data_IF_844827930933
#
_entry.id   IF_844827930933
#
_cell.length_a   1.000
_cell.length_b   1.000
_cell.length_c   1.000
_cell.angle_alpha   90.00
_cell.angle_beta   90.00
_cell.angle_gamma   90.00
#
_symmetry.space_group_name_H-M   'P 1'
#
loop_
_entity.id
_entity.type
_entity.pdbx_description
1 polymer ?
#
# COMPACT_ATOMS: atom_id res chain seq x y z
N UNK A 1 12.15 -9.62 25.35
CA UNK A 1 11.44 -7.78 25.50
C UNK A 1 10.46 -7.74 24.22
N UNK A 2 9.25 -7.07 25.19
CA UNK A 2 8.20 -6.93 24.32
C UNK A 2 8.12 -5.35 23.83
N UNK A 3 7.99 -5.23 22.53
CA UNK A 3 7.41 -3.78 22.45
C UNK A 3 6.27 -3.91 21.20
N UNK A 4 5.11 -3.04 22.25
CA UNK A 4 3.88 -3.53 21.89
C UNK A 4 3.63 -2.49 20.68
N UNK A 5 3.07 -2.54 19.49
CA UNK A 5 2.01 -1.77 18.77
C UNK A 5 1.44 -2.31 18.40
N UNK A 6 -0.04 -1.79 18.80
CA UNK A 6 -1.44 -2.27 18.41
C UNK A 6 -2.25 -1.67 19.11
N UNK A 7 -3.57 -1.41 18.31
CA UNK A 7 -4.86 -0.58 18.98
C UNK A 7 -4.81 0.43 18.71
N UNK A 8 -5.63 1.19 17.45
CA UNK A 8 -6.76 2.46 17.87
C UNK A 8 -8.28 1.92 16.99
N UNK A 9 -9.23 2.10 17.93
CA UNK A 9 -10.33 2.20 18.18
C UNK A 9 -11.12 0.93 19.20
N UNK A 10 -11.57 1.41 20.07
CA UNK A 10 -13.24 0.96 20.69
C UNK A 10 -13.43 2.19 21.46
N UNK A 11 -14.65 2.70 21.92
CA UNK A 11 -15.29 3.48 22.50
C UNK A 11 -15.50 2.97 23.85
N UNK A 12 -15.85 4.02 25.08
CA UNK A 12 -16.90 4.46 26.08
C UNK A 12 -16.90 5.73 26.92
N UNK A 13 -18.22 5.90 27.23
CA UNK A 13 -18.46 6.76 28.03
C UNK A 13 -18.48 7.18 29.86
N UNK A 14 -18.69 8.03 30.24
CA UNK A 14 -19.33 8.19 31.67
C UNK A 14 -18.03 8.59 33.34
N UNK A 15 -18.02 10.41 33.26
CA UNK A 15 -18.57 10.39 34.43
C UNK A 15 -17.02 11.72 35.15
N UNK A 16 -17.98 12.70 35.70
CA UNK A 16 -17.78 14.05 36.19
C UNK A 16 -17.30 13.38 37.95
N UNK A 17 -17.17 14.42 38.87
CA UNK A 17 -16.51 15.97 38.84
C UNK A 17 -15.03 15.82 39.19
N UNK A 18 -14.54 16.66 40.04
CA UNK A 18 -14.47 17.92 41.29
C UNK A 18 -13.76 19.02 40.74
N UNK A 19 -13.86 20.24 40.64
CA UNK A 19 -13.79 21.81 41.13
C UNK A 19 -12.16 22.19 41.76
N UNK A 20 -11.59 23.64 40.75
CA UNK A 20 -11.43 24.69 41.81
C UNK A 20 -10.57 25.87 41.11
N UNK A 21 -11.24 26.63 41.27
CA UNK A 21 -10.70 27.96 41.06
C UNK A 21 -9.48 28.58 42.11
N UNK A 22 -8.68 29.64 41.44
CA UNK A 22 -8.94 30.69 41.35
C UNK A 22 -8.34 31.58 40.57
N UNK A 23 -8.57 32.95 40.40
CA UNK A 23 -8.20 34.16 39.44
C UNK A 23 -7.03 35.01 40.37
N UNK A 24 -6.02 35.17 39.66
CA UNK A 24 -5.41 36.55 40.42
C UNK A 24 -4.20 37.02 39.31
N UNK A 25 -3.39 38.05 38.45
CA UNK A 25 -4.01 39.80 38.83
C UNK A 25 -2.63 39.83 37.58
N UNK A 26 -3.11 41.23 37.43
CA UNK A 26 -2.18 42.13 36.05
C UNK A 26 -0.45 42.15 36.29
N UNK A 27 -0.24 42.59 34.53
CA UNK A 27 0.40 43.05 34.05
C UNK A 27 1.63 44.09 35.00
N UNK A 28 2.82 44.96 34.64
CA UNK A 28 3.24 44.88 33.40
C UNK A 28 4.84 44.91 32.88
N UNK A 29 5.50 44.80 31.72
CA UNK A 29 7.04 44.80 31.35
C UNK A 29 7.92 45.54 31.86
N UNK A 30 9.43 45.66 31.62
CA UNK A 30 9.77 45.03 30.40
C UNK A 30 11.36 44.61 30.37
N UNK A 31 11.88 44.10 29.02
CA UNK A 31 13.81 43.88 28.55
C UNK A 31 14.58 42.90 29.39
N UNK A 32 14.94 42.02 28.67
CA UNK A 32 16.65 42.17 28.09
C UNK A 32 16.85 40.60 28.11
N UNK A 33 17.49 40.15 26.90
CA UNK A 33 18.64 38.78 26.11
C UNK A 33 18.32 37.90 26.25
N UNK A 34 18.40 37.57 25.33
CA UNK A 34 18.14 36.13 24.64
C UNK A 34 19.31 35.10 25.22
N UNK A 35 19.02 33.74 25.97
CA UNK A 35 19.64 32.80 26.16
C UNK A 35 18.72 31.27 25.54
N UNK A 36 19.53 30.11 25.52
CA UNK A 36 18.64 29.56 24.22
C UNK A 36 17.17 28.67 25.10
N UNK A 37 16.17 28.68 24.95
CA UNK A 37 14.94 28.15 25.53
C UNK A 37 15.18 27.20 25.10
N UNK A 38 15.49 26.13 26.08
CA UNK A 38 15.07 24.47 25.78
C UNK A 38 13.49 24.59 25.27
N UNK A 39 13.04 23.47 25.24
CA UNK A 39 11.56 22.86 25.00
C UNK A 39 10.22 23.81 24.48
N UNK A 40 10.51 25.07 23.40
CA UNK A 40 9.30 24.98 23.06
C UNK A 40 8.16 23.98 22.30
N UNK A 41 7.50 23.75 22.88
CA UNK A 41 6.04 23.32 22.72
C UNK A 41 5.54 23.75 21.05
N UNK A 42 5.05 23.03 20.31
CA UNK A 42 4.79 24.02 19.28
C UNK A 42 3.80 24.73 19.26
N UNK A 43 3.35 26.04 18.61
CA UNK A 43 2.49 26.97 19.16
C UNK A 43 0.72 26.44 18.67
N UNK A 44 -0.09 26.93 18.93
CA UNK A 44 -1.60 27.14 18.04
C UNK A 44 -0.92 26.82 16.46
N UNK A 45 -0.81 28.34 15.76
CA UNK A 45 -0.48 28.16 14.69
C UNK A 45 0.46 27.46 13.85
N UNK A 46 1.23 27.04 14.68
CA UNK A 46 1.89 25.72 14.16
C UNK A 46 1.87 24.34 14.10
N UNK A 47 0.17 24.10 15.20
CA UNK A 47 -0.70 23.15 14.72
C UNK A 47 -0.85 22.99 13.44
N UNK A 48 -1.75 24.36 13.57
CA UNK A 48 -2.14 24.53 11.74
C UNK A 48 -1.48 24.69 10.84
N UNK A 49 0.01 24.53 10.91
CA UNK A 49 0.74 24.47 9.39
C UNK A 49 1.62 23.26 9.66
N UNK A 50 1.62 21.89 10.80
CA UNK A 50 1.74 20.97 11.01
C UNK A 50 0.50 20.42 9.74
N UNK A 51 1.13 20.24 8.77
CA UNK A 51 0.43 19.92 7.78
C UNK A 51 -0.67 18.62 8.26
N UNK A 52 -1.73 18.44 8.16
CA UNK A 52 -2.70 17.24 7.99
C UNK A 52 -2.66 16.48 6.64
N UNK A 53 -0.94 16.33 6.48
CA UNK A 53 -0.88 15.34 5.52
C UNK A 53 -0.21 14.15 6.64
N UNK A 54 -1.00 13.25 7.36
CA UNK A 54 -1.26 12.23 7.39
C UNK A 54 -2.41 11.76 5.42
N UNK A 55 -1.17 11.53 4.60
CA UNK A 55 -1.63 12.16 3.56
C UNK A 55 -2.33 10.44 3.18
N UNK A 56 -3.11 10.37 2.69
CA UNK A 56 -3.90 9.07 2.15
C UNK A 56 -2.94 8.72 1.23
N UNK A 57 -2.60 7.71 1.29
CA UNK A 57 -1.82 6.97 0.30
C UNK A 57 -1.93 5.26 -0.47
N UNK A 58 -1.91 5.08 -1.69
CA UNK A 58 -2.40 3.62 -2.47
C UNK A 58 -1.91 2.42 -1.30
N UNK A 59 -1.89 1.70 -0.44
CA UNK A 59 -1.03 0.97 0.34
C UNK A 59 -0.39 0.28 -0.31
N UNK A 60 0.70 -0.32 0.35
CA UNK A 60 1.66 -1.16 -0.23
C UNK A 60 0.85 -2.36 -0.27
N UNK A 61 1.46 -3.63 -0.86
CA UNK A 61 1.15 -5.01 -1.05
C UNK A 61 1.35 -5.47 0.83
N UNK A 62 2.77 -5.28 1.57
CA UNK A 62 3.07 -5.98 2.42
C UNK A 62 1.80 -5.17 3.92
N UNK A 63 1.17 -4.05 3.32
CA UNK A 63 -0.06 -3.41 4.66
C UNK A 63 -1.40 -4.25 4.09
N UNK A 64 -1.75 -4.74 2.95
CA UNK A 64 -2.59 -5.07 2.66
C UNK A 64 -2.49 -6.57 3.23
N UNK A 65 -1.49 -7.36 3.39
CA UNK A 65 -1.02 -8.73 3.58
C UNK A 65 -1.61 -8.97 5.27
N UNK A 66 -0.82 -7.46 6.04
CA UNK A 66 -0.72 -7.63 7.42
C UNK A 66 -2.26 -6.91 7.77
N UNK A 67 -2.60 -6.16 7.33
CA UNK A 67 -4.41 -6.07 7.16
C UNK A 67 -5.71 -7.09 7.83
N UNK A 68 -4.70 -8.57 6.88
CA UNK A 68 -5.70 -9.61 6.80
C UNK A 68 -5.81 -9.89 8.54
N UNK A 69 -4.69 -9.52 8.86
CA UNK A 69 -4.46 -10.60 10.81
C UNK A 69 -3.98 -11.75 10.54
N UNK A 70 -4.19 -12.52 11.60
CA UNK A 70 -3.53 -13.13 12.07
C UNK A 70 -5.11 -14.59 12.22
N UNK A 71 -6.01 -14.51 11.48
CA UNK A 71 -6.76 -16.13 11.88
C UNK A 71 -6.85 -16.39 10.15
N UNK A 72 -6.64 -15.92 9.46
CA UNK A 72 -5.73 -16.79 8.08
C UNK A 72 -4.47 -17.16 7.72
N UNK A 73 -4.04 -18.21 8.64
CA UNK A 73 -2.69 -18.37 7.83
C UNK A 73 -3.03 -19.34 6.40
N UNK A 74 -2.58 -17.94 5.53
CA UNK A 74 -3.10 -18.33 3.84
C UNK A 74 -1.79 -19.73 3.83
N UNK A 75 -2.03 -20.40 3.10
CA UNK A 75 -1.01 -21.42 2.01
C UNK A 75 -0.53 -20.09 1.38
N UNK A 76 0.41 -19.15 1.57
CA UNK A 76 0.92 -18.20 0.65
C UNK A 76 1.68 -18.94 -0.24
N UNK A 77 2.41 -20.32 -0.50
CA UNK A 77 2.88 -20.79 -1.61
C UNK A 77 1.76 -21.41 -2.68
N UNK A 78 0.57 -21.91 -2.42
CA UNK A 78 -0.71 -21.66 -3.21
C UNK A 78 -1.09 -20.20 -3.96
N UNK A 79 -0.57 -19.32 -3.76
CA UNK A 79 -0.86 -17.84 -4.27
C UNK A 79 0.18 -16.82 -5.03
N UNK A 80 0.79 -18.20 -5.67
CA UNK A 80 2.14 -18.04 -6.73
C UNK A 80 1.17 -17.57 -8.05
N UNK A 81 1.72 -17.33 -8.44
CA UNK A 81 1.24 -17.14 -9.87
C UNK A 81 2.52 -17.74 -11.27
N UNK A 82 1.94 -18.41 -12.35
CA UNK A 82 2.46 -18.87 -13.64
C UNK A 82 3.76 -17.54 -13.83
N UNK A 83 4.83 -17.48 -14.56
CA UNK A 83 5.63 -16.56 -15.02
C UNK A 83 5.10 -15.71 -15.89
N UNK A 84 5.75 -14.65 -16.05
CA UNK A 84 4.56 -13.19 -16.72
C UNK A 84 5.48 -13.13 -17.92
N UNK A 85 4.91 -12.74 -19.16
CA UNK A 85 5.82 -12.05 -19.88
C UNK A 85 7.07 -11.05 -19.60
N UNK A 86 7.95 -10.25 -20.27
CA UNK A 86 8.78 -9.78 -19.93
C UNK A 86 9.38 -8.41 -20.82
N UNK A 87 9.02 -8.48 -21.81
CA UNK A 87 9.10 -7.41 -22.91
C UNK A 87 8.27 -6.96 -23.61
N UNK A 88 7.11 -6.39 -22.39
CA UNK A 88 6.19 -5.39 -22.97
C UNK A 88 6.97 -4.09 -23.30
N UNK A 89 6.29 -3.55 -24.25
CA UNK A 89 6.35 -1.92 -25.12
C UNK A 89 6.09 -0.57 -24.42
N UNK A 90 4.80 -1.23 -23.82
CA UNK A 90 4.15 0.19 -22.96
C UNK A 90 4.29 0.46 -21.83
N UNK A 91 5.24 1.48 -21.41
CA UNK A 91 5.37 2.19 -20.23
C UNK A 91 4.23 1.73 -19.01
N UNK A 92 2.94 1.62 -19.44
CA UNK A 92 1.77 1.60 -18.71
C UNK A 92 1.75 0.25 -18.33
N UNK A 93 1.92 -0.43 -19.28
CA UNK A 93 1.81 -2.21 -18.65
C UNK A 93 2.71 -2.28 -18.00
N UNK A 94 4.08 -1.77 -18.41
CA UNK A 94 5.50 -2.60 -18.00
C UNK A 94 5.10 -2.09 -15.58
N UNK A 95 5.03 -0.93 -15.71
CA UNK A 95 4.29 -0.31 -14.79
C UNK A 95 3.37 -0.73 -13.82
N UNK A 96 2.59 -1.16 -14.44
CA UNK A 96 1.60 -2.19 -13.61
C UNK A 96 1.93 -3.94 -13.35
N UNK A 97 2.57 -4.22 -14.04
CA UNK A 97 3.44 -5.67 -14.33
C UNK A 97 4.56 -5.31 -12.88
N UNK A 98 5.29 -4.28 -13.13
CA UNK A 98 6.15 -4.19 -11.74
C UNK A 98 5.48 -4.37 -10.57
N UNK A 99 4.95 -3.75 -10.41
CA UNK A 99 4.14 -3.13 -9.22
C UNK A 99 3.07 -4.91 -8.78
N UNK A 100 2.44 -5.37 -9.57
CA UNK A 100 2.21 -6.84 -9.29
C UNK A 100 3.53 -7.79 -9.06
N UNK A 101 4.22 -7.75 -9.67
CA UNK A 101 5.87 -8.74 -9.15
C UNK A 101 6.05 -7.84 -7.87
N UNK A 102 6.11 -6.76 -7.34
CA UNK A 102 6.25 -5.95 -6.41
C UNK A 102 5.87 -6.95 -4.90
N UNK A 103 4.55 -7.20 -5.23
CA UNK A 103 3.09 -7.85 -4.70
C UNK A 103 3.62 -9.55 -4.52
N UNK A 104 3.88 -9.88 -5.69
CA UNK A 104 4.45 -11.19 -5.53
C UNK A 104 5.86 -11.90 -4.57
N UNK A 105 6.56 -10.73 -4.42
CA UNK A 105 7.71 -10.53 -3.56
C UNK A 105 7.52 -10.25 -2.45
N UNK A 106 6.35 -9.77 -1.85
CA UNK A 106 5.90 -9.97 -0.43
C UNK A 106 5.41 -11.59 -0.39
N UNK A 107 4.16 -11.85 -1.12
CA UNK A 107 3.82 -13.28 -1.14
C UNK A 107 5.19 -14.07 -0.58
N UNK A 108 6.19 -14.33 -1.70
CA UNK A 108 7.55 -14.97 -1.18
C UNK A 108 8.07 -15.19 0.21
N UNK A 109 7.97 -13.77 0.72
CA UNK A 109 8.65 -13.49 1.91
C UNK A 109 7.46 -13.96 2.96
N UNK A 110 6.12 -13.81 2.89
CA UNK A 110 5.15 -14.86 3.51
C UNK A 110 5.55 -15.88 3.72
N UNK A 111 5.46 -16.74 2.49
CA UNK A 111 5.99 -18.13 2.25
C UNK A 111 7.16 -18.66 2.57
N UNK A 112 8.09 -17.65 3.18
CA UNK A 112 9.60 -17.53 3.24
C UNK A 112 10.29 -18.72 2.36
N UNK A 113 10.20 -18.42 1.30
CA UNK A 113 10.23 -19.23 -0.12
C UNK A 113 11.86 -18.06 -0.60
N UNK A 114 12.96 -18.62 -0.61
CA UNK A 114 14.38 -17.74 -0.77
C UNK A 114 14.34 -17.82 -2.05
N UNK A 115 13.78 -19.02 -2.64
CA UNK A 115 14.18 -19.17 -4.13
C UNK A 115 13.08 -18.16 -4.61
N UNK A 116 11.95 -18.31 -4.51
CA UNK A 116 11.07 -17.80 -5.17
C UNK A 116 11.21 -15.72 -4.91
N UNK A 117 11.84 -15.30 -3.73
CA UNK A 117 12.14 -14.14 -3.62
C UNK A 117 13.21 -13.80 -4.70
N UNK A 118 13.97 -14.75 -4.89
CA UNK A 118 15.34 -14.50 -5.87
C UNK A 118 14.99 -14.30 -7.35
N UNK A 119 13.59 -15.26 -7.73
CA UNK A 119 13.17 -15.63 -8.82
C UNK A 119 13.01 -14.22 -9.20
N UNK A 120 11.73 -13.68 -8.39
CA UNK A 120 10.87 -12.50 -8.28
C UNK A 120 11.55 -11.01 -8.36
N UNK A 121 13.15 -11.02 -7.56
CA UNK A 121 13.86 -10.17 -7.64
C UNK A 121 14.18 -9.80 -9.06
N UNK A 122 14.66 -10.79 -9.59
CA UNK A 122 15.22 -10.76 -11.01
C UNK A 122 14.67 -10.32 -11.75
N UNK A 123 13.13 -10.64 -12.01
CA UNK A 123 11.92 -10.46 -12.64
C UNK A 123 11.59 -8.43 -12.56
N UNK A 124 11.68 -8.14 -11.10
CA UNK A 124 11.64 -7.00 -10.62
C UNK A 124 12.38 -6.31 -11.48
N UNK A 125 13.95 -6.39 -11.07
CA UNK A 125 14.95 -5.83 -12.05
C UNK A 125 15.34 -5.80 -13.19
N UNK A 126 13.65 -6.39 -14.13
CA UNK A 126 13.91 -6.65 -15.61
C UNK A 126 13.09 -5.20 -16.09
N UNK A 127 12.10 -6.02 -15.47
CA UNK A 127 11.03 -4.16 -15.40
C UNK A 127 11.22 -2.72 -15.38
N UNK A 128 11.98 -3.15 -13.73
CA UNK A 128 12.71 -1.41 -13.76
C UNK A 128 13.83 -1.04 -14.80
N UNK A 129 14.35 -1.82 -15.46
CA UNK A 129 15.21 -1.72 -16.12
C UNK A 129 14.20 -0.91 -17.43
N UNK A 130 13.53 -1.60 -17.79
CA UNK A 130 12.53 -1.45 -18.61
C UNK A 130 11.94 0.15 -18.89
N UNK A 131 11.75 0.72 -17.54
CA UNK A 131 11.30 1.87 -17.01
C UNK A 131 12.65 2.62 -16.83
N UNK A 132 13.63 2.52 -16.85
CA UNK A 132 15.03 3.69 -16.69
C UNK A 132 15.16 3.80 -15.27
N UNK A 133 14.59 3.18 -13.86
CA UNK A 133 14.85 2.98 -12.40
C UNK A 133 15.94 2.10 -11.66
N UNK A 134 16.54 1.44 -12.37
CA UNK A 134 17.11 0.24 -12.27
C UNK A 134 18.56 1.03 -11.46
N UNK A 135 19.10 1.89 -11.30
CA UNK A 135 20.54 2.02 -10.36
C UNK A 135 20.46 1.99 -8.97
N UNK A 136 19.12 2.47 -8.45
CA UNK A 136 18.80 2.73 -7.34
C UNK A 136 18.32 0.90 -6.50
N UNK A 137 17.42 0.77 -7.90
CA UNK A 137 16.59 -1.04 -7.12
C UNK A 137 17.98 -1.97 -6.71
N UNK A 138 19.47 -2.21 -7.79
CA UNK A 138 20.31 -2.83 -8.49
C UNK A 138 20.82 -2.85 -6.80
N UNK A 139 21.07 -1.48 -6.35
CA UNK A 139 22.30 -1.43 -4.79
C UNK A 139 20.97 -2.02 -3.41
N UNK A 140 19.61 -2.45 -4.10
CA UNK A 140 19.23 -3.13 -2.69
C UNK A 140 18.78 -4.62 -3.12
N UNK A 141 18.99 -4.85 -4.01
CA UNK A 141 18.92 -6.16 -4.78
C UNK A 141 20.23 -7.38 -3.98
N UNK A 142 20.75 -6.56 -3.40
CA UNK A 142 22.37 -7.67 -2.76
C UNK A 142 21.78 -8.05 -1.30
N UNK A 143 21.36 -6.54 -0.78
CA UNK A 143 20.33 -6.93 0.83
C UNK A 143 18.95 -8.00 0.81
N UNK A 144 18.60 -7.88 -0.25
CA UNK A 144 17.34 -8.80 -0.53
C UNK A 144 17.75 -10.17 -0.43
N UNK A 145 18.62 -10.70 -1.03
CA UNK A 145 18.84 -12.04 -1.43
C UNK A 145 19.93 -12.64 -0.31
N UNK A 146 20.80 -11.61 0.13
CA UNK A 146 21.27 -11.70 1.95
C UNK A 146 20.48 -12.35 2.88
N UNK A 147 19.42 -11.37 3.26
CA UNK A 147 18.13 -11.89 4.21
C UNK A 147 17.78 -12.91 4.32
N UNK A 148 17.20 -13.01 2.52
CA UNK A 148 16.46 -14.96 2.28
C UNK A 148 17.41 -15.97 2.38
N UNK A 149 18.79 -15.68 2.33
CA UNK A 149 19.45 -16.75 2.50
C UNK A 149 19.74 -17.14 3.41
N UNK A 150 19.45 -16.16 4.69
CA UNK A 150 20.35 -16.13 6.25
C UNK A 150 18.80 -16.25 6.92
N UNK A 151 17.38 -16.63 6.20
CA UNK A 151 16.61 -16.83 7.12
C UNK A 151 15.85 -15.23 7.68
N UNK A 152 16.50 -14.43 7.42
CA UNK A 152 16.53 -12.78 8.08
C UNK A 152 14.85 -12.47 7.50
N UNK A 153 13.87 -13.20 7.53
CA UNK A 153 12.05 -12.83 7.17
C UNK A 153 11.41 -11.72 7.72
N UNK A 154 11.92 -10.90 8.55
CA UNK A 154 11.65 -9.24 9.55
C UNK A 154 12.56 -8.78 8.51
N UNK A 155 13.67 -8.84 8.91
CA UNK A 155 14.47 -7.37 8.12
C UNK A 155 14.12 -7.96 5.82
N UNK A 156 14.16 -9.00 5.73
CA UNK A 156 13.43 -8.74 4.39
C UNK A 156 12.12 -8.31 4.49
N UNK A 157 11.15 -8.10 5.11
CA UNK A 157 10.05 -7.59 4.94
C UNK A 157 10.49 -5.69 4.71
N UNK A 158 11.41 -5.72 5.63
CA UNK A 158 11.43 -4.11 6.00
C UNK A 158 12.08 -3.91 4.72
N UNK A 159 13.46 -4.28 4.10
CA UNK A 159 14.31 -3.97 3.04
C UNK A 159 12.94 -3.99 1.44
N UNK A 160 12.33 -4.63 1.51
CA UNK A 160 11.19 -4.74 0.43
C UNK A 160 10.44 -3.52 0.50
N UNK A 161 10.12 -3.11 1.49
CA UNK A 161 8.88 -1.77 2.34
C UNK A 161 10.26 -0.65 1.89
N UNK A 162 11.30 -0.57 1.95
CA UNK A 162 11.93 0.38 1.57
C UNK A 162 12.75 0.36 -0.18
N UNK A 163 12.80 -0.90 -0.63
CA UNK A 163 12.71 -0.92 -2.24
C UNK A 163 11.55 -0.02 -2.71
N UNK A 164 10.15 -0.79 -2.03
CA UNK A 164 9.18 0.08 -3.20
C UNK A 164 9.12 1.75 -2.68
N UNK A 165 9.80 2.35 -1.59
CA UNK A 165 9.53 3.77 -1.57
C UNK A 165 11.06 4.12 -2.53
N UNK A 166 11.25 3.33 -2.25
CA UNK A 166 12.83 3.63 -3.26
C UNK A 166 12.50 4.18 -4.56
N UNK A 167 11.80 2.90 -5.28
CA UNK A 167 11.12 2.93 -6.55
C UNK A 167 10.18 4.36 -6.60
N UNK A 168 9.67 4.30 -5.85
CA UNK A 168 8.20 5.31 -6.36
C UNK A 168 9.22 6.66 -6.05
N UNK A 169 10.20 6.90 -4.94
CA UNK A 169 10.78 8.31 -4.74
C UNK A 169 11.68 8.53 -6.16
N UNK A 170 12.86 7.78 -6.98
CA UNK A 170 13.39 7.61 -8.14
C UNK A 170 12.34 7.69 -9.16
N UNK A 171 11.62 7.23 -9.32
CA UNK A 171 10.03 7.22 -10.66
C UNK A 171 9.76 9.06 -10.02
N UNK A 172 9.68 9.51 -8.93
CA UNK A 172 9.21 11.00 -8.92
C UNK A 172 9.93 12.12 -9.44
N UNK A 173 11.97 11.39 -8.89
CA UNK A 173 12.46 12.51 -9.67
C UNK A 173 12.54 13.15 -10.82
N UNK A 174 11.57 12.01 -12.16
CA UNK A 174 11.98 11.85 -13.33
C UNK A 174 10.30 12.85 -14.10
N UNK A 175 10.55 12.70 -14.90
CA UNK A 175 9.05 12.36 -16.27
C UNK A 175 7.88 11.49 -16.19
N UNK A 176 7.97 10.67 -15.11
CA UNK A 176 7.45 9.13 -15.03
C UNK A 176 6.64 9.28 -13.49
N UNK A 177 6.47 10.87 -12.76
CA UNK A 177 5.27 11.22 -11.56
C UNK A 177 3.94 9.86 -11.56
N UNK A 178 3.35 10.01 -13.09
CA UNK A 178 1.70 9.45 -13.18
C UNK A 178 2.37 7.60 -13.30
N UNK A 179 3.58 7.05 -13.62
CA UNK A 179 3.79 5.41 -13.59
C UNK A 179 4.19 5.37 -12.37
N UNK A 180 4.33 6.15 -11.36
CA UNK A 180 4.39 5.70 -9.90
C UNK A 180 2.95 5.47 -9.50
N UNK A 181 2.02 6.16 -9.93
CA UNK A 181 0.40 5.45 -9.68
C UNK A 181 0.11 4.46 -9.82
N UNK A 182 0.46 3.81 -11.45
CA UNK A 182 0.27 2.51 -12.20
C UNK A 182 0.96 1.44 -11.08
N UNK A 183 2.27 1.78 -10.97
CA UNK A 183 2.99 0.82 -10.39
C UNK A 183 2.52 0.36 -8.87
N UNK A 184 1.65 1.29 -7.92
CA UNK A 184 1.43 1.42 -7.03
C UNK A 184 -0.04 0.88 -7.02
N UNK A 185 -0.87 1.05 -8.30
CA UNK A 185 -2.18 0.49 -8.45
C UNK A 185 -1.64 -0.72 -9.11
N UNK A 186 -1.01 -1.57 -9.71
CA UNK A 186 -0.31 -2.87 -9.99
C UNK A 186 -0.47 -3.68 -8.63
N UNK A 187 0.61 -2.96 -7.64
CA UNK A 187 0.81 -3.36 -6.45
C UNK A 187 -0.76 -3.96 -5.86
N UNK A 188 -1.30 -3.14 -5.75
CA UNK A 188 -2.69 -2.61 -4.95
C UNK A 188 -3.98 -4.16 -5.39
N UNK A 189 -3.92 -3.97 -7.20
CA UNK A 189 -5.06 -5.06 -7.93
C UNK A 189 -4.27 -6.26 -7.05
N UNK A 190 -3.46 -6.22 -7.35
CA UNK A 190 -2.22 -8.01 -7.10
C UNK A 190 -2.21 -8.12 -5.80
N UNK A 191 -2.48 -7.64 -4.93
CA UNK A 191 -2.41 -7.87 -2.96
C UNK A 191 -4.12 -8.17 -3.70
N UNK A 192 -5.20 -7.10 -3.42
CA UNK A 192 -6.45 -7.50 -3.49
C UNK A 192 -6.65 -8.51 -3.99
N UNK A 193 -6.16 -9.16 -5.37
CA UNK A 193 -6.67 -10.64 -5.82
C UNK A 193 -6.00 -11.63 -4.73
N UNK A 194 -5.06 -11.89 -4.32
CA UNK A 194 -4.51 -12.66 -2.87
C UNK A 194 -5.60 -12.47 -1.95
N UNK A 195 -5.45 -11.20 -1.25
CA UNK A 195 -6.35 -11.33 -0.04
C UNK A 195 -7.73 -11.83 -0.60
N UNK A 196 -8.52 -11.24 -1.49
CA UNK A 196 -9.82 -11.46 -1.93
C UNK A 196 -9.81 -13.09 -2.31
N UNK A 197 -8.97 -14.18 -2.06
CA UNK A 197 -9.19 -15.15 -2.98
C UNK A 197 -8.94 -16.17 -2.25
N UNK A 198 -7.97 -15.31 -0.64
CA UNK A 198 -8.11 -16.10 0.48
C UNK A 198 -9.06 -16.47 1.21
N UNK A 199 -10.10 -15.07 1.56
CA UNK A 199 -11.16 -14.83 2.10
C UNK A 199 -12.18 -15.73 1.20
N UNK A 200 -11.82 -15.56 -0.02
CA UNK A 200 -13.18 -16.92 -0.85
C UNK A 200 -13.17 -18.28 -0.46
N UNK A 201 -11.75 -18.39 -0.09
CA UNK A 201 -11.73 -20.23 0.07
C UNK A 201 -11.97 -20.04 1.38
N UNK A 202 -11.91 -19.13 2.53
CA UNK A 202 -11.99 -19.51 3.72
C UNK A 202 -12.92 -18.18 4.17
N UNK A 203 -14.34 -18.08 3.63
CA UNK A 203 -14.87 -17.09 4.30
C UNK A 203 -15.39 -17.34 5.94
N UNK A 204 -15.11 -15.87 6.46
CA UNK A 204 -15.59 -15.11 7.67
C UNK A 204 -15.88 -14.07 7.42
N UNK A 205 -17.40 -13.37 8.08
CA UNK A 205 -17.76 -11.80 8.70
C UNK A 205 -16.79 -11.09 8.37
N UNK A 206 -15.87 -10.94 9.59
CA UNK A 206 -14.67 -10.37 9.91
C UNK A 206 -13.53 -9.69 8.53
N UNK A 207 -13.72 -10.78 7.95
CA UNK A 207 -12.75 -10.75 7.07
C UNK A 207 -13.53 -10.25 5.37
N UNK A 208 -14.72 -10.34 5.53
CA UNK A 208 -15.31 -9.46 4.90
C UNK A 208 -15.41 -7.92 5.12
N UNK A 209 -15.20 -7.80 6.62
CA UNK A 209 -15.31 -6.50 6.69
C UNK A 209 -13.45 -5.93 6.42
N UNK A 210 -12.91 -6.58 6.05
CA UNK A 210 -11.62 -5.77 5.83
C UNK A 210 -11.58 -6.13 4.42
N UNK A 211 -11.79 -5.81 3.41
CA UNK A 211 -12.21 -5.75 2.09
C UNK A 211 -13.16 -4.11 1.80
N UNK A 212 -13.84 -3.91 2.68
CA UNK A 212 -14.72 -2.99 2.51
C UNK A 212 -14.05 -1.79 2.26
N UNK A 213 -13.48 -1.25 1.82
CA UNK A 213 -12.26 -0.33 1.29
C UNK A 213 -13.00 0.59 0.11
N UNK A 214 -14.21 1.36 0.02
CA UNK A 214 -14.93 2.24 -0.82
C UNK A 214 -13.89 3.69 -0.67
N UNK A 215 -13.62 4.31 0.48
CA UNK A 215 -12.90 5.47 0.25
C UNK A 215 -11.56 5.12 -0.31
N UNK A 216 -10.31 4.18 0.02
CA UNK A 216 -9.43 4.06 -0.35
C UNK A 216 -9.26 3.83 -1.90
N UNK A 217 -10.45 2.97 -2.43
CA UNK A 217 -10.97 2.80 -3.65
C UNK A 217 -11.33 4.37 -4.65
N UNK A 218 -11.56 4.96 -4.16
CA UNK A 218 -11.92 6.28 -4.41
C UNK A 218 -10.88 7.22 -4.62
N UNK A 219 -10.02 7.08 -3.72
CA UNK A 219 -9.15 7.87 -3.54
C UNK A 219 -8.01 7.26 -4.79
N UNK A 220 -7.56 5.83 -4.81
CA UNK A 220 -7.11 5.35 -6.05
C UNK A 220 -7.80 6.11 -7.21
N UNK A 221 -8.87 6.23 -7.18
CA UNK A 221 -9.34 6.27 -8.54
C UNK A 221 -9.22 8.04 -8.15
N UNK A 222 -9.08 8.86 -8.06
CA UNK A 222 -8.92 10.27 -7.45
C UNK A 222 -7.38 10.11 -8.35
N UNK A 223 -6.37 9.90 -7.69
CA UNK A 223 -4.99 9.22 -8.52
C UNK A 223 -4.72 9.20 -9.61
N UNK A 224 -5.48 8.03 -10.25
CA UNK A 224 -5.41 7.50 -11.38
C UNK A 224 -6.43 9.11 -12.47
N UNK A 225 -6.96 9.63 -11.96
CA UNK A 225 -7.66 11.05 -12.65
C UNK A 225 -6.51 11.94 -12.94
N UNK A 226 -5.54 11.55 -11.83
CA UNK A 226 -4.41 13.31 -11.69
C UNK A 226 -3.51 13.01 -12.98
N UNK A 227 -3.46 11.73 -13.49
CA UNK A 227 -2.03 11.25 -14.59
C UNK A 227 -2.52 11.65 -15.55
N UNK A 228 -1.46 11.94 -16.19
CA UNK A 228 -1.39 12.40 -17.80
C UNK A 228 -2.54 12.24 -19.06
N UNK A 229 -3.07 12.65 -19.13
CA UNK A 229 -4.76 12.44 -20.41
C UNK A 229 -4.16 11.29 -21.75
N UNK A 230 -2.70 11.46 -22.05
CA UNK A 230 -2.10 10.11 -22.73
C UNK A 230 -2.08 9.10 -22.02
N UNK A 231 -1.90 9.20 -20.65
CA UNK A 231 -2.07 7.99 -19.81
C UNK A 231 -3.49 7.43 -19.16
N UNK A 232 -4.27 8.40 -19.35
CA UNK A 232 -5.52 8.40 -18.79
C UNK A 232 -6.26 7.22 -20.13
N UNK A 233 -6.27 8.06 -21.59
CA UNK A 233 -6.29 7.48 -22.70
C UNK A 233 -5.79 5.83 -22.95
N UNK A 234 -4.81 5.51 -22.46
CA UNK A 234 -4.14 4.60 -23.03
C UNK A 234 -5.47 3.06 -22.98
N UNK A 235 -5.09 2.27 -23.90
CA UNK A 235 -6.24 1.25 -23.75
C UNK A 235 -6.73 0.60 -22.54
N UNK A 236 -5.25 -0.24 -21.71
CA UNK A 236 -5.31 -0.49 -20.75
C UNK A 236 -5.45 0.09 -19.87
N UNK A 237 -4.93 1.24 -19.46
CA UNK A 237 -5.34 1.50 -18.24
C UNK A 237 -6.64 2.49 -17.91
N UNK A 238 -7.09 2.64 -19.16
CA UNK A 238 -8.69 2.58 -19.68
C UNK A 238 -9.83 1.52 -18.94
N UNK A 239 -9.10 0.68 -19.48
CA UNK A 239 -9.87 -0.98 -19.02
C UNK A 239 -9.90 -1.14 -17.78
N UNK A 240 -8.28 -1.09 -17.00
CA UNK A 240 -7.81 -1.24 -15.68
C UNK A 240 -9.14 -0.25 -15.07
N UNK A 241 -9.07 1.10 -14.77
CA UNK A 241 -9.97 1.85 -14.64
C UNK A 241 -11.44 1.75 -14.33
N UNK A 242 -11.83 0.80 -15.83
CA UNK A 242 -13.28 0.30 -15.37
C UNK A 242 -13.41 -0.52 -14.47
N UNK A 243 -12.50 -1.55 -14.27
CA UNK A 243 -12.43 -2.84 -13.43
C UNK A 243 -12.73 -1.78 -11.79
N UNK A 244 -12.05 -0.94 -11.54
CA UNK A 244 -11.91 -0.11 -10.22
C UNK A 244 -13.24 -0.01 -10.04
N UNK A 245 -13.79 0.98 -10.92
CA UNK A 245 -15.10 1.49 -10.64
C UNK A 245 -16.05 0.39 -10.19
N UNK A 246 -15.77 -0.86 -10.86
CA UNK A 246 -16.84 -1.47 -11.11
C UNK A 246 -16.28 -2.50 -9.85
N UNK A 247 -15.41 -2.39 -9.17
CA UNK A 247 -14.79 -3.27 -7.78
C UNK A 247 -15.48 -2.22 -6.58
N UNK A 248 -15.43 -0.85 -7.17
CA UNK A 248 -15.97 0.31 -5.81
C UNK A 248 -17.18 0.21 -5.67
N UNK A 249 -18.13 -0.33 -6.71
CA UNK A 249 -19.28 -0.89 -6.53
C UNK A 249 -19.49 -2.26 -5.69
N UNK A 250 -19.16 -2.74 -5.72
CA UNK A 250 -18.98 -4.22 -4.65
C UNK A 250 -18.83 -3.66 -3.33
N UNK A 251 -17.52 -2.99 -3.12
CA UNK A 251 -17.56 -2.53 -1.45
C UNK A 251 -17.99 -1.67 -0.86
N UNK A 252 -18.87 -0.86 -1.68
CA UNK A 252 -19.59 0.16 -1.45
C UNK A 252 -20.85 -0.14 -0.80
N UNK A 253 -20.37 -1.04 0.64
CA UNK A 253 -21.25 -1.37 1.73
C UNK A 253 -21.38 0.21 2.43
N UNK A 254 -22.60 -0.40 3.43
CA UNK A 254 -22.99 1.00 4.80
C UNK A 254 -22.03 0.67 5.64
N UNK A 255 -21.69 1.65 6.87
CA UNK A 255 -20.95 1.23 7.71
C UNK A 255 -21.09 -0.47 8.76
N UNK A 256 -20.36 -1.21 8.79
CA UNK A 256 -20.63 -1.93 9.55
C UNK A 256 -21.16 -3.38 8.95
N UNK A 257 -21.36 -3.20 7.39
CA UNK A 257 -21.61 -4.45 6.81
C UNK A 257 -20.84 -5.22 5.84
N UNK A 258 -20.38 -6.50 6.32
CA UNK A 258 -19.20 -6.95 5.61
C UNK A 258 -19.83 -7.34 4.20
N UNK A 259 -18.82 -7.57 3.10
CA UNK A 259 -18.99 -8.07 1.84
C UNK A 259 -19.49 -9.74 2.39
N UNK A 260 -20.68 -10.03 1.84
CA UNK A 260 -20.82 -11.28 1.75
C UNK A 260 -20.27 -12.23 0.60
N UNK A 261 -20.24 -13.65 1.29
CA UNK A 261 -19.46 -14.48 0.44
C UNK A 261 -19.16 -14.62 -1.46
N UNK A 262 -20.10 -14.29 -1.47
CA UNK A 262 -20.41 -14.07 -3.16
C UNK A 262 -20.15 -12.74 -3.63
N UNK A 263 -20.22 -11.89 -2.65
CA UNK A 263 -19.44 -10.44 -3.41
C UNK A 263 -18.24 -10.92 -2.92
N UNK A 264 -17.53 -11.20 -2.54
CA UNK A 264 -16.08 -12.02 -2.29
C UNK A 264 -15.46 -12.49 -3.45
N UNK A 265 -16.39 -13.03 -4.06
CA UNK A 265 -16.22 -14.20 -5.18
C UNK A 265 -16.29 -13.10 -6.49
N UNK A 266 -17.18 -12.09 -6.50
CA UNK A 266 -17.28 -11.44 -7.43
C UNK A 266 -15.82 -10.04 -7.64
N UNK A 267 -15.74 -9.59 -6.17
CA UNK A 267 -14.48 -8.84 -6.39
C UNK A 267 -13.79 -9.99 -6.54
N UNK A 268 -13.07 -10.37 -5.95
CA UNK A 268 -11.65 -11.69 -6.66
C UNK A 268 -11.93 -11.71 -8.04
N UNK A 269 -12.85 -12.40 -8.64
CA UNK A 269 -12.99 -12.15 -10.38
C UNK A 269 -12.79 -11.33 -11.10
N UNK A 270 -13.45 -10.05 -10.04
CA UNK A 270 -12.78 -8.32 -11.22
C UNK A 270 -11.55 -8.44 -11.43
N UNK A 271 -10.69 -8.40 -10.01
CA UNK A 271 -9.34 -8.45 -9.66
C UNK A 271 -8.48 -9.53 -10.73
N UNK A 272 -9.07 -10.49 -10.66
CA UNK A 272 -8.25 -11.74 -11.48
C UNK A 272 -8.61 -11.29 -13.28
N UNK A 273 -9.66 -10.72 -13.94
CA UNK A 273 -10.18 -9.99 -15.04
C UNK A 273 -9.08 -9.33 -14.80
N UNK A 274 -9.01 -8.17 -13.88
CA UNK A 274 -7.88 -6.47 -14.09
C UNK A 274 -6.35 -7.31 -14.14
N UNK A 275 -6.00 -8.45 -13.44
CA UNK A 275 -4.70 -9.01 -13.86
C UNK A 275 -4.62 -9.74 -14.98
N UNK A 276 -5.41 -10.41 -15.10
CA UNK A 276 -5.33 -11.10 -17.14
C UNK A 276 -4.77 -9.70 -17.94
N UNK A 277 -5.84 -9.01 -17.79
CA UNK A 277 -5.37 -7.66 -19.04
C UNK A 277 -4.50 -6.93 -18.90
N UNK A 278 -3.84 -6.73 -17.27
CA UNK A 278 -2.24 -5.96 -17.68
C UNK A 278 -1.35 -7.61 -17.96
N UNK A 279 -1.22 -8.73 -17.77
CA UNK A 279 -0.46 -9.18 -18.14
C UNK A 279 -0.28 -10.13 -19.79
N UNK A 280 -1.43 -9.88 -20.46
CA UNK A 280 -1.98 -9.96 -21.61
C UNK A 280 -1.08 -9.44 -22.12
N UNK A 281 -0.13 -9.91 -23.39
CA UNK A 281 0.57 -9.20 -24.58
C UNK A 281 -0.36 -8.45 -25.54
N UNK A 282 -0.27 -7.45 -25.63
CA UNK A 282 -0.85 -6.61 -27.24
C UNK A 282 0.11 -7.05 -28.47
#
# INVERSE_FOLDING_TARGET
MFVRIGCVLVLFLLAAPTRALPQATASPAPTAAAAPAANASLTGPEKSQAVKTDAVTIPTPGELFTALGKPAKPDWASRYRGPIPMNYKARPQIALNLGGLIADGFIAVEAQDTQQVKNIGGDVVKLAKALGVSENILARGNSINQFAENNEWSALQEELEATQNEVKASMQSHRDQDLVILVSLGGWIRGTQVVSGVIAKNYDERLGQILRQPELLRFIRSKIAQISPDLQNDPLVSSVNKQLLAIEQIVAKPFGQPLTAAEVGQLNERVNQAMKEIQTKD
#
